data_IF_736916315293
#
_entry.id   IF_736916315293
#
_cell.length_a   1.000
_cell.length_b   1.000
_cell.length_c   1.000
_cell.angle_alpha   90.00
_cell.angle_beta   90.00
_cell.angle_gamma   90.00
#
_symmetry.space_group_name_H-M   'P 1'
#
loop_
_entity.id
_entity.type
_entity.pdbx_description
1 polymer ?
#
# COMPACT_ATOMS: atom_id res chain seq x y z
N UNK A 1 -7.96 5.12 5.57
CA UNK A 1 -9.41 5.86 5.64
C UNK A 1 -10.46 5.58 4.19
N UNK A 2 -9.65 7.09 3.31
CA UNK A 2 -10.29 7.24 2.15
C UNK A 2 -10.03 5.75 1.08
N UNK A 3 -8.84 5.17 0.90
CA UNK A 3 -9.34 3.62 0.19
C UNK A 3 -10.44 2.89 0.94
N UNK A 4 -10.60 2.77 2.21
CA UNK A 4 -11.43 2.16 2.94
C UNK A 4 -13.01 2.37 2.16
N UNK A 5 -13.00 3.64 2.36
CA UNK A 5 -14.49 4.32 1.56
C UNK A 5 -14.65 3.81 0.63
N UNK A 6 -13.74 3.95 -0.66
CA UNK A 6 -13.77 3.54 -2.12
C UNK A 6 -14.42 2.10 -2.06
N UNK A 7 -13.40 1.39 -1.21
CA UNK A 7 -13.38 0.01 -1.10
C UNK A 7 -14.59 -0.78 -0.96
N UNK A 8 -15.53 -0.34 -0.22
CA UNK A 8 -16.71 -0.06 0.35
C UNK A 8 -17.93 0.53 -0.53
N UNK A 9 -17.21 1.74 -1.17
CA UNK A 9 -18.63 1.58 -2.17
C UNK A 9 -18.23 0.78 -3.15
N UNK A 10 -16.85 0.11 -3.36
CA UNK A 10 -16.53 -0.84 -4.78
C UNK A 10 -17.72 -2.27 -4.36
N UNK A 11 -18.47 -2.09 -3.07
CA UNK A 11 -19.01 -3.55 -2.52
C UNK A 11 -17.98 -4.37 -1.82
N UNK A 12 -16.66 -4.05 -1.66
CA UNK A 12 -15.92 -5.00 -0.84
C UNK A 12 -16.40 -4.20 0.89
N UNK A 13 -17.39 -4.19 1.57
CA UNK A 13 -17.69 -3.48 2.93
C UNK A 13 -16.55 -3.78 3.79
N UNK A 14 -15.99 -4.89 3.94
CA UNK A 14 -15.41 -5.94 4.65
C UNK A 14 -13.67 -4.94 4.81
N UNK A 15 -12.80 -4.80 3.61
CA UNK A 15 -12.16 -3.58 3.42
C UNK A 15 -12.12 -2.73 4.38
N UNK A 16 -13.08 -2.43 4.70
CA UNK A 16 -13.17 -0.53 6.05
C UNK A 16 -12.41 -1.18 6.63
N UNK A 17 -12.69 -1.50 7.54
CA UNK A 17 -12.10 -2.24 8.72
C UNK A 17 -10.52 -2.58 8.71
N UNK A 18 -9.90 -3.17 7.84
CA UNK A 18 -8.65 -3.30 7.53
C UNK A 18 -8.05 -2.19 6.92
N UNK A 19 -8.56 -0.95 6.17
CA UNK A 19 -7.99 0.35 5.58
C UNK A 19 -7.68 1.01 6.96
N UNK A 20 -8.66 0.83 7.99
CA UNK A 20 -8.99 2.06 9.17
C UNK A 20 -7.50 1.02 10.14
N UNK A 21 -7.47 -0.17 9.82
CA UNK A 21 -6.66 -0.39 10.84
C UNK A 21 -5.09 -0.23 10.19
N UNK A 22 -4.78 -0.13 9.15
CA UNK A 22 -3.43 -0.06 8.82
C UNK A 22 -3.52 1.88 8.54
N UNK A 23 -4.42 2.35 8.29
CA UNK A 23 -4.19 4.07 8.18
C UNK A 23 -3.62 4.05 10.09
N UNK A 24 -4.31 3.69 11.02
CA UNK A 24 -4.13 3.47 12.44
C UNK A 24 -2.69 3.11 12.65
N UNK A 25 -2.10 1.99 12.23
CA UNK A 25 -1.27 1.84 12.37
C UNK A 25 0.26 2.40 11.32
N UNK A 26 0.04 3.27 10.17
CA UNK A 26 0.70 4.32 10.11
C UNK A 26 0.71 5.53 10.62
N UNK A 27 -0.34 6.11 11.18
CA UNK A 27 -0.30 6.79 12.44
C UNK A 27 0.28 6.82 13.76
N UNK A 28 0.87 5.67 14.18
CA UNK A 28 1.57 5.25 15.34
C UNK A 28 2.85 5.15 14.56
N UNK A 29 3.30 4.98 14.00
CA UNK A 29 4.84 5.02 13.30
C UNK A 29 4.66 6.76 13.02
N UNK A 30 4.34 7.51 12.27
CA UNK A 30 4.05 8.89 12.41
C UNK A 30 4.09 9.62 13.84
N UNK A 31 3.44 8.70 14.94
CA UNK A 31 3.66 9.88 16.00
C UNK A 31 4.87 10.24 16.62
N UNK A 32 4.78 11.44 17.02
CA UNK A 32 5.98 12.39 17.68
C UNK A 32 6.09 13.63 16.77
N UNK A 33 6.57 14.35 17.46
CA UNK A 33 7.27 15.68 17.10
C UNK A 33 8.37 16.09 16.04
N UNK A 34 7.67 16.34 15.12
CA UNK A 34 8.68 16.13 13.82
C UNK A 34 8.82 14.65 13.15
N UNK A 35 8.19 13.82 13.47
CA UNK A 35 8.24 12.32 12.94
C UNK A 35 8.28 12.92 11.13
N UNK A 36 7.40 13.43 10.70
CA UNK A 36 7.44 13.47 8.93
C UNK A 36 8.66 14.14 8.89
N UNK A 37 9.34 15.16 9.39
CA UNK A 37 10.85 15.41 8.56
C UNK A 37 11.87 14.47 8.70
N UNK A 38 11.63 13.36 9.73
CA UNK A 38 12.49 12.15 9.87
C UNK A 38 12.57 11.20 8.85
N UNK A 39 14.15 11.04 7.61
CA UNK A 39 13.73 10.32 6.56
C UNK A 39 13.00 8.74 6.63
N UNK A 40 13.40 8.35 8.11
CA UNK A 40 13.84 7.15 8.45
C UNK A 40 12.26 7.08 8.74
N UNK A 41 11.43 7.41 9.70
CA UNK A 41 10.26 7.37 9.82
C UNK A 41 9.54 7.49 8.93
N UNK A 42 9.66 8.22 7.78
CA UNK A 42 8.74 8.91 6.47
C UNK A 42 8.68 7.13 5.97
N UNK A 43 9.75 6.72 5.44
CA UNK A 43 9.74 5.90 4.68
C UNK A 43 9.05 4.39 4.96
N UNK A 44 9.37 4.40 6.70
CA UNK A 44 8.83 3.13 7.38
C UNK A 44 7.39 3.32 6.78
N UNK A 45 6.77 4.68 7.61
CA UNK A 45 5.24 4.73 7.16
C UNK A 45 5.27 4.53 5.74
N UNK A 46 5.69 5.16 5.09
CA UNK A 46 5.26 4.33 3.51
C UNK A 46 5.43 3.23 3.43
N UNK A 47 6.16 2.16 4.13
CA UNK A 47 6.87 0.98 3.71
C UNK A 47 5.18 0.36 4.25
N UNK A 48 4.41 0.50 5.47
CA UNK A 48 3.54 0.33 6.04
C UNK A 48 2.09 0.45 5.31
N UNK A 49 2.20 1.74 4.61
CA UNK A 49 1.24 1.68 3.88
C UNK A 49 0.82 0.88 2.41
N UNK A 50 2.08 0.47 1.83
CA UNK A 50 2.48 -0.02 0.73
C UNK A 50 2.25 -1.87 0.65
N UNK A 51 2.44 -1.97 2.16
CA UNK A 51 2.20 -3.69 2.45
C UNK A 51 0.87 -3.51 2.66
N UNK A 52 0.57 -2.59 3.73
CA UNK A 52 -1.29 -2.75 3.81
C UNK A 52 -2.13 -2.80 2.35
N UNK A 53 -1.37 -2.12 1.62
CA UNK A 53 -1.88 -1.93 0.16
C UNK A 53 -1.89 -3.88 -0.89
N UNK A 54 -0.47 -3.55 -0.84
CA UNK A 54 -0.34 -5.25 -1.36
C UNK A 54 -1.39 -6.72 -0.50
N UNK A 55 -1.46 -6.55 0.86
CA UNK A 55 -1.88 -7.44 1.98
C UNK A 55 -3.60 -7.21 1.33
N UNK A 56 -4.04 -6.26 1.60
CA UNK A 56 -5.58 -5.64 1.27
C UNK A 56 -6.11 -5.85 0.12
N UNK A 57 -5.03 -6.01 -1.03
CA UNK A 57 -5.60 -6.50 -2.42
C UNK A 57 -6.02 -8.30 -2.42
N UNK A 58 -5.03 -8.71 -1.42
CA UNK A 58 -4.71 -10.44 -1.19
C UNK A 58 -6.28 -10.72 -0.08
N UNK A 59 -6.15 -9.87 0.36
CA UNK A 59 -7.75 -10.01 1.40
C UNK A 59 -8.83 -10.54 0.78
N UNK A 60 -9.66 -10.23 -0.18
CA UNK A 60 -11.00 -10.59 -0.33
C UNK A 60 -10.94 -11.91 -1.47
N UNK A 61 -9.52 -12.22 -2.03
CA UNK A 61 -9.00 -13.43 -2.38
C UNK A 61 -9.07 -14.53 -1.55
N UNK A 62 -8.58 -14.30 -0.39
CA UNK A 62 -8.20 -14.92 0.74
C UNK A 62 -9.55 -15.16 1.39
N UNK A 63 -10.48 -14.33 1.34
CA UNK A 63 -11.49 -14.46 2.46
C UNK A 63 -12.79 -14.25 1.88
N UNK A 64 -12.77 -14.69 0.56
CA UNK A 64 -14.13 -14.14 -0.11
C UNK A 64 -14.26 -14.44 -1.30
N UNK A 65 -13.38 -15.48 -1.74
CA UNK A 65 -13.19 -15.77 -3.20
C UNK A 65 -14.27 -16.11 -3.99
N UNK A 66 -15.06 -16.85 -3.65
CA UNK A 66 -16.58 -17.28 -4.39
C UNK A 66 -17.26 -15.84 -4.82
N UNK A 67 -17.17 -14.87 -3.88
CA UNK A 67 -17.89 -13.45 -4.16
C UNK A 67 -17.07 -12.74 -5.18
N UNK A 68 -15.33 -13.11 -4.96
CA UNK A 68 -14.85 -12.31 -5.24
C UNK A 68 -14.79 -12.86 -7.06
N UNK A 69 -14.61 -14.05 -7.68
CA UNK A 69 -14.80 -14.22 -8.75
C UNK A 69 -16.52 -14.10 -9.61
N UNK A 70 -17.06 -14.14 -8.80
CA UNK A 70 -18.60 -13.71 -8.94
C UNK A 70 -18.33 -11.89 -9.98
N UNK A 71 -17.53 -11.36 -9.07
CA UNK A 71 -18.06 -9.70 -8.99
C UNK A 71 -16.62 -9.53 -9.88
N UNK A 72 -15.89 -9.87 -10.49
CA UNK A 72 -14.70 -10.14 -11.65
C UNK A 72 -15.29 -10.24 -12.87
N UNK A 73 -15.98 -11.39 -12.91
CA UNK A 73 -16.50 -11.92 -13.95
C UNK A 73 -17.71 -11.26 -14.55
N UNK A 74 -18.45 -10.48 -13.46
CA UNK A 74 -19.66 -9.19 -13.93
C UNK A 74 -18.71 -8.12 -14.47
N UNK A 75 -17.21 -7.78 -13.90
CA UNK A 75 -16.52 -6.50 -14.50
C UNK A 75 -15.85 -6.19 -15.70
N UNK A 76 -16.01 -7.75 -16.54
CA UNK A 76 -15.55 -8.08 -17.75
C UNK A 76 -14.03 -8.08 -17.49
N UNK A 77 -13.35 -8.76 -16.28
CA UNK A 77 -12.11 -8.65 -16.39
C UNK A 77 -12.06 -9.96 -17.23
N UNK A 78 -10.62 -10.22 -17.67
CA UNK A 78 -9.98 -11.31 -19.16
C UNK A 78 -9.59 -12.68 -18.04
N UNK A 79 -9.99 -13.53 -17.93
CA UNK A 79 -9.76 -14.73 -17.18
C UNK A 79 -8.05 -14.95 -17.15
N UNK A 80 -7.67 -14.79 -18.40
CA UNK A 80 -5.92 -14.55 -18.08
C UNK A 80 -5.12 -13.74 -17.03
N UNK A 81 -6.12 -12.38 -16.58
CA UNK A 81 -5.70 -11.73 -16.33
C UNK A 81 -5.93 -12.27 -14.78
N UNK A 82 -7.29 -12.47 -14.42
CA UNK A 82 -7.53 -13.62 -13.00
C UNK A 82 -6.82 -14.25 -13.00
N UNK A 83 -6.48 -15.44 -13.39
CA UNK A 83 -5.69 -16.79 -13.38
C UNK A 83 -4.37 -16.52 -13.11
N UNK A 84 -3.59 -14.95 -13.75
CA UNK A 84 -2.46 -14.69 -13.56
C UNK A 84 -2.15 -13.91 -11.72
N UNK A 85 -3.19 -13.22 -11.63
CA UNK A 85 -3.06 -12.43 -10.16
C UNK A 85 -3.56 -13.49 -9.01
N UNK A 86 -4.18 -14.81 -9.61
CA UNK A 86 -4.44 -15.69 -7.98
C UNK A 86 -3.04 -16.64 -8.39
N UNK A 87 -2.24 -16.69 -9.41
CA UNK A 87 -0.87 -17.37 -9.34
C UNK A 87 0.00 -16.68 -9.04
N UNK A 88 -0.04 -15.44 -8.84
CA UNK A 88 0.52 -14.43 -8.01
C UNK A 88 0.51 -14.76 -6.42
N UNK A 89 -0.86 -14.39 -5.99
CA UNK A 89 -1.17 -14.12 -4.60
C UNK A 89 -1.43 -15.50 -3.93
N UNK A 90 -1.59 -16.86 -4.91
CA UNK A 90 -1.44 -17.95 -3.75
C UNK A 90 -0.03 -18.43 -3.72
N UNK A 91 0.65 -18.42 -4.51
CA UNK A 91 2.13 -18.59 -4.15
C UNK A 91 2.61 -17.71 -2.62
N UNK A 92 3.19 -18.01 -1.75
CA UNK A 92 3.67 -17.48 -0.62
C UNK A 92 4.85 -16.69 -1.06
N UNK A 93 6.19 -17.48 -1.62
CA UNK A 93 7.20 -16.75 -2.10
C UNK A 93 7.11 -15.19 -3.07
N UNK A 94 5.95 -15.22 -4.06
CA UNK A 94 6.02 -14.31 -4.77
C UNK A 94 5.14 -13.41 -4.49
N UNK A 95 4.23 -13.49 -3.04
CA UNK A 95 3.92 -12.59 -1.57
C UNK A 95 4.87 -11.63 -1.24
N UNK A 96 6.00 -12.68 -0.24
CA UNK A 96 7.22 -12.21 0.07
C UNK A 96 8.04 -11.56 -0.54
N UNK A 97 7.87 -12.06 -1.43
CA UNK A 97 9.27 -11.05 -2.92
C UNK A 97 8.09 -9.54 -3.07
N UNK A 98 7.01 -9.29 -3.52
CA UNK A 98 6.05 -8.69 -3.71
C UNK A 98 6.38 -7.33 -2.54
N UNK A 99 5.91 -7.95 -1.16
CA UNK A 99 6.61 -6.99 0.28
C UNK A 99 7.69 -6.60 0.14
N UNK A 100 8.63 -7.49 -0.14
CA UNK A 100 10.23 -7.05 0.19
C UNK A 100 10.64 -5.74 -1.13
N UNK A 101 10.04 -6.00 -2.21
CA UNK A 101 10.17 -4.78 -3.39
C UNK A 101 9.14 -3.77 -3.11
N UNK A 102 8.36 -4.14 -2.43
CA UNK A 102 7.81 -2.67 -1.85
C UNK A 102 8.01 -2.06 -1.12
N UNK A 103 9.17 -2.36 0.50
CA UNK A 103 9.91 -1.74 0.69
C UNK A 103 10.93 -1.30 0.35
N UNK A 104 11.56 -2.11 -0.60
CA UNK A 104 13.03 -1.21 -1.32
C UNK A 104 12.27 -0.28 -1.81
N UNK A 105 11.63 -0.37 -2.69
CA UNK A 105 10.73 0.92 -3.24
C UNK A 105 10.71 1.81 -2.68
N UNK A 106 9.91 1.99 -1.31
CA UNK A 106 9.68 2.99 -0.61
C UNK A 106 10.53 3.50 0.22
N UNK A 107 11.76 2.36 0.32
CA UNK A 107 12.68 3.49 1.00
C UNK A 107 13.83 3.97 -0.33
N UNK A 108 14.03 3.16 -0.98
CA UNK A 108 14.87 4.19 -2.18
C UNK A 108 13.80 5.65 -2.75
N UNK A 109 12.82 5.70 -3.06
CA UNK A 109 11.88 6.55 -2.97
C UNK A 109 12.02 7.72 -2.06
N UNK A 110 11.84 7.46 -0.94
CA UNK A 110 12.44 8.11 0.01
C UNK A 110 13.65 9.61 0.43
N UNK A 111 14.52 7.91 0.31
CA UNK A 111 16.03 8.79 0.11
C UNK A 111 16.08 10.00 -1.14
N UNK A 112 15.64 9.19 -2.01
CA UNK A 112 15.42 10.14 -3.65
C UNK A 112 15.17 11.42 -3.57
N UNK A 113 13.91 11.26 -3.05
CA UNK A 113 12.76 12.54 -2.64
C UNK A 113 13.18 13.17 -2.31
N UNK A 114 13.76 12.99 -0.54
CA UNK A 114 14.84 13.91 0.30
C UNK A 114 16.06 13.95 -0.64
N UNK A 115 16.53 14.10 -1.40
CA UNK A 115 17.82 14.44 -2.35
C UNK A 115 17.46 15.60 -3.06
N UNK A 116 16.69 14.81 -3.49
CA UNK A 116 15.34 16.28 -4.52
C UNK A 116 15.50 17.42 -3.92
N UNK A 117 14.33 17.32 -2.52
CA UNK A 117 13.97 18.30 -2.01
C UNK A 117 14.78 19.30 -1.32
N UNK A 118 16.09 18.26 -0.47
CA UNK A 118 17.24 19.00 -0.07
C UNK A 118 17.72 19.81 -1.65
N UNK A 119 18.34 19.97 -2.63
CA UNK A 119 18.88 20.79 -3.55
C UNK A 119 17.79 21.93 -4.23
N UNK A 120 16.73 21.39 -4.30
CA UNK A 120 16.08 22.12 -4.89
C UNK A 120 15.10 23.48 -4.01
N UNK A 121 14.84 23.06 -2.51
CA UNK A 121 14.82 23.92 -1.72
C UNK A 121 16.17 24.85 -0.81
N UNK A 122 17.17 24.11 -0.87
CA UNK A 122 18.65 24.92 -0.77
C UNK A 122 18.67 26.06 -1.77
N UNK A 123 18.78 25.64 -2.76
CA UNK A 123 18.60 26.51 -4.26
C UNK A 123 18.13 27.92 -4.02
N UNK A 124 16.73 27.71 -3.26
CA UNK A 124 15.96 28.35 -2.81
C UNK A 124 15.97 29.29 -1.85
N UNK A 125 16.43 28.99 -1.14
CA UNK A 125 17.05 29.72 0.50
C UNK A 125 15.60 29.79 1.25
N UNK A 126 14.82 28.61 1.09
CA UNK A 126 13.72 28.00 2.04
C UNK A 126 14.34 26.96 3.05
N UNK A 127 15.43 26.57 2.49
CA UNK A 127 15.88 25.81 3.89
C UNK A 127 17.40 25.81 4.03
N UNK A 128 17.88 26.24 5.06
CA UNK A 128 19.17 26.10 5.51
C UNK A 128 19.97 24.73 6.00
#
# INVERSE_FOLDING_TARGET
TVFGIISALGGYVFLLPYFLLVGVLCELVMLGKDSYRKPLRNAIGWSCYGLGMIIGNAVPIWAAWESYVAKASTEGFSKEVFDMQLGMLSNPWHMIGACAITVVLALLGCLFGQRILKRHFQKAGIVK
#
